data_IF_765040654091
#
_entry.id   IF_765040654091
#
_cell.length_a   1.000
_cell.length_b   1.000
_cell.length_c   1.000
_cell.angle_alpha   90.00
_cell.angle_beta   90.00
_cell.angle_gamma   90.00
#
_symmetry.space_group_name_H-M   'P 1'
#
loop_
_entity.id
_entity.type
_entity.pdbx_description
1 polymer ?
#
# COMPACT_ATOMS: atom_id res chain seq x y z
N UNK A 1 -4.71 12.10 22.43
CA UNK A 1 -3.80 11.79 21.76
C UNK A 1 -3.21 13.06 20.60
N UNK A 2 -4.04 13.00 19.53
CA UNK A 2 -3.50 14.33 18.46
C UNK A 2 -3.60 15.48 19.18
N UNK A 3 -4.54 15.82 19.91
CA UNK A 3 -4.31 17.44 20.77
C UNK A 3 -3.27 17.63 21.66
N UNK A 4 -3.11 16.58 22.27
CA UNK A 4 -1.67 16.96 22.92
C UNK A 4 -0.51 16.62 22.30
N UNK A 5 -0.35 16.02 21.10
CA UNK A 5 1.16 16.34 20.02
C UNK A 5 0.68 17.59 19.24
N UNK A 6 -0.31 17.87 19.42
CA UNK A 6 -0.63 19.34 18.41
C UNK A 6 0.14 20.67 19.52
N UNK A 7 -0.26 20.06 21.07
CA UNK A 7 0.39 21.03 21.92
C UNK A 7 1.84 20.93 22.19
N UNK A 8 2.65 19.86 22.16
CA UNK A 8 3.76 19.67 22.60
C UNK A 8 4.47 20.07 21.40
N UNK A 9 4.22 19.78 20.15
CA UNK A 9 4.86 20.36 18.69
C UNK A 9 4.73 21.69 19.09
N UNK A 10 3.76 22.46 19.50
CA UNK A 10 3.94 23.84 19.52
C UNK A 10 4.80 24.47 20.53
N UNK A 11 4.99 24.18 21.70
CA UNK A 11 5.44 24.25 22.68
C UNK A 11 7.12 24.14 22.03
N UNK A 12 7.69 23.06 21.45
CA UNK A 12 8.85 22.73 20.96
C UNK A 12 9.57 23.48 20.35
N UNK A 13 8.95 23.72 19.05
CA UNK A 13 8.67 24.55 17.91
C UNK A 13 8.53 25.64 17.37
N UNK A 14 7.36 26.11 18.12
CA UNK A 14 6.73 27.69 18.46
C UNK A 14 6.17 27.77 17.52
N UNK A 15 5.95 26.86 16.57
CA UNK A 15 4.72 27.09 15.29
C UNK A 15 3.56 26.09 15.65
N UNK A 16 2.29 26.45 15.03
CA UNK A 16 1.15 25.65 15.00
C UNK A 16 1.41 24.28 14.18
N UNK A 17 1.36 23.31 14.56
CA UNK A 17 1.23 21.87 13.86
C UNK A 17 0.19 22.04 12.50
N UNK A 18 0.59 22.18 11.09
CA UNK A 18 -0.10 22.18 9.99
C UNK A 18 -0.44 21.15 9.43
N UNK A 19 -1.19 20.16 9.60
CA UNK A 19 -1.47 18.56 8.98
C UNK A 19 -2.53 18.61 7.96
N UNK A 20 -2.07 18.88 6.46
CA UNK A 20 -2.64 18.63 5.03
C UNK A 20 -3.69 17.76 4.94
N UNK A 21 -2.71 16.58 5.30
CA UNK A 21 -3.29 14.88 4.88
C UNK A 21 -2.95 13.86 6.11
N UNK A 22 -3.81 12.79 6.38
CA UNK A 22 -3.13 12.07 6.71
C UNK A 22 -3.63 10.34 6.24
N UNK A 23 -3.02 9.64 6.33
CA UNK A 23 -2.98 8.31 5.97
C UNK A 23 -3.49 7.12 7.20
N UNK A 24 -4.24 6.54 7.04
CA UNK A 24 -4.95 5.46 8.20
C UNK A 24 -6.21 4.59 8.10
N UNK A 25 -6.20 4.16 8.70
CA UNK A 25 -7.37 2.92 8.26
C UNK A 25 -8.31 3.13 8.14
N UNK A 26 -9.64 2.27 7.60
CA UNK A 26 -11.41 2.71 7.78
C UNK A 26 -11.62 3.03 9.23
N UNK A 27 -11.03 3.46 9.54
CA UNK A 27 -11.70 3.49 11.37
C UNK A 27 -12.10 5.18 11.94
N UNK A 28 -13.44 5.08 12.16
CA UNK A 28 -14.22 6.00 12.23
C UNK A 28 -13.61 6.67 13.77
N UNK A 29 -13.21 6.05 14.82
CA UNK A 29 -12.29 6.70 15.90
C UNK A 29 -11.28 7.24 15.46
N UNK A 30 -10.22 6.41 14.58
CA UNK A 30 -9.24 7.43 14.03
C UNK A 30 -9.42 8.53 13.10
N UNK A 31 -10.80 8.77 11.93
CA UNK A 31 -10.89 9.57 11.26
C UNK A 31 -11.35 10.63 12.52
N UNK A 32 -12.11 10.72 13.25
CA UNK A 32 -12.99 11.06 14.52
C UNK A 32 -11.42 11.95 15.33
N UNK A 33 -11.10 11.24 15.86
CA UNK A 33 -9.90 11.65 16.25
C UNK A 33 -8.53 12.87 15.96
N UNK A 34 -8.42 12.38 14.62
CA UNK A 34 -7.53 12.99 13.73
C UNK A 34 -8.43 14.49 13.48
N UNK A 35 -9.47 14.78 13.19
CA UNK A 35 -10.08 15.55 12.78
C UNK A 35 -10.10 16.70 13.93
N UNK A 36 -10.74 16.00 15.49
CA UNK A 36 -10.88 16.51 16.40
C UNK A 36 -9.02 17.10 16.78
N UNK A 37 -8.38 16.77 16.61
CA UNK A 37 -7.49 17.02 17.29
C UNK A 37 -6.40 17.95 16.03
N UNK A 38 -6.68 17.88 14.74
CA UNK A 38 -5.94 18.46 13.70
C UNK A 38 -7.16 19.49 12.82
N UNK A 39 -8.40 19.16 12.70
CA UNK A 39 -9.38 19.77 12.27
C UNK A 39 -9.81 21.35 12.20
N UNK A 40 -8.83 21.72 12.94
CA UNK A 40 -8.62 23.51 13.06
C UNK A 40 -8.52 24.22 11.64
N UNK A 41 -7.62 23.28 10.36
CA UNK A 41 -7.27 23.63 9.44
C UNK A 41 -8.21 22.86 8.58
N UNK A 42 -8.91 23.89 7.98
CA UNK A 42 -10.25 24.06 6.75
C UNK A 42 -9.68 22.72 5.51
N UNK A 43 -8.73 22.22 5.65
CA UNK A 43 -8.17 21.28 4.47
C UNK A 43 -7.13 19.73 4.79
N UNK A 44 -7.39 19.74 6.14
CA UNK A 44 -7.66 18.06 5.83
C UNK A 44 -8.26 17.23 5.47
N UNK A 45 -7.18 16.43 4.66
CA UNK A 45 -7.76 14.95 3.97
C UNK A 45 -7.29 14.00 4.75
N UNK A 46 -8.51 12.74 4.84
CA UNK A 46 -8.14 11.69 5.19
C UNK A 46 -7.60 11.07 4.33
N UNK A 47 -7.01 10.71 3.86
CA UNK A 47 -6.14 9.27 2.82
C UNK A 47 -6.20 7.83 3.53
N UNK A 48 -7.15 7.05 2.54
CA UNK A 48 -7.31 5.33 3.05
C UNK A 48 -6.15 4.63 2.44
N UNK A 49 -5.58 4.30 3.12
CA UNK A 49 -4.14 2.90 3.17
C UNK A 49 -4.45 2.26 2.12
N UNK A 50 -3.88 2.29 1.09
CA UNK A 50 -3.93 1.22 -0.05
C UNK A 50 -4.00 -0.33 -0.11
N UNK A 51 -2.90 -0.43 1.52
CA UNK A 51 -3.06 -1.73 1.73
C UNK A 51 -3.91 -2.29 2.30
N UNK A 52 -4.61 -1.47 3.21
CA UNK A 52 -6.00 -2.07 3.46
C UNK A 52 -6.99 -2.72 3.12
N UNK A 53 -7.12 -1.46 1.97
CA UNK A 53 -7.67 -1.83 0.56
C UNK A 53 -7.59 -3.21 0.11
N UNK A 54 -6.74 -3.44 -0.39
CA UNK A 54 -6.10 -4.62 -0.90
C UNK A 54 -5.69 -5.72 -0.27
N UNK A 55 -6.07 -5.97 1.08
CA UNK A 55 -5.86 -6.45 1.99
C UNK A 55 -7.34 -7.03 2.30
N UNK A 56 -7.89 -6.12 2.52
CA UNK A 56 -9.36 -6.68 2.92
C UNK A 56 -10.33 -7.37 0.88
N UNK A 57 -9.92 -6.95 -0.15
CA UNK A 57 -10.38 -7.66 -1.21
C UNK A 57 -9.62 -8.70 -1.65
N UNK A 58 -8.47 -9.05 -0.87
CA UNK A 58 -7.94 -10.40 -0.94
C UNK A 58 -8.46 -11.36 0.02
N UNK A 59 -8.84 -10.44 1.35
CA UNK A 59 -9.45 -11.30 1.65
C UNK A 59 -10.96 -12.14 1.47
N UNK A 60 -11.78 -11.16 0.94
CA UNK A 60 -13.14 -11.80 -0.03
C UNK A 60 -12.95 -12.31 -1.26
N UNK A 61 -11.73 -12.29 -1.59
CA UNK A 61 -11.66 -13.10 -3.30
C UNK A 61 -11.21 -14.19 -2.84
N UNK A 62 -10.33 -14.12 -1.66
CA UNK A 62 -9.38 -15.36 -1.15
C UNK A 62 -10.20 -17.03 -1.70
N UNK A 63 -11.85 -17.60 -1.28
CA UNK A 63 -12.64 -18.63 -1.74
C UNK A 63 -12.90 -18.05 -3.13
N UNK A 64 -12.58 -17.37 -3.89
CA UNK A 64 -12.99 -17.09 -5.53
C UNK A 64 -11.72 -18.39 -6.20
N UNK A 65 -12.51 -18.24 -7.60
CA UNK A 65 -11.73 -18.96 -8.52
C UNK A 65 -10.79 -18.22 -8.86
N UNK A 66 -9.81 -18.37 -9.23
CA UNK A 66 -8.09 -17.68 -10.18
C UNK A 66 -8.27 -16.47 -10.51
N UNK A 67 -8.88 -16.94 -11.72
CA UNK A 67 -9.72 -15.73 -13.00
C UNK A 67 -10.29 -15.03 -12.42
N UNK A 68 -11.08 -15.05 -11.56
CA UNK A 68 -11.98 -14.05 -10.91
C UNK A 68 -11.24 -12.96 -9.83
N UNK A 69 -10.13 -13.52 -8.70
CA UNK A 69 -9.30 -12.88 -8.07
C UNK A 69 -8.34 -12.44 -9.33
N UNK A 70 -7.99 -12.55 -10.03
CA UNK A 70 -7.24 -11.58 -10.70
C UNK A 70 -7.77 -10.54 -11.66
N UNK A 71 -8.82 -10.76 -12.24
CA UNK A 71 -9.95 -9.86 -12.41
C UNK A 71 -10.24 -8.44 -11.25
N UNK A 72 -10.62 -8.84 -9.94
CA UNK A 72 -10.61 -8.16 -9.51
C UNK A 72 -9.65 -6.95 -9.16
N UNK A 73 -8.36 -7.81 -8.77
CA UNK A 73 -7.29 -7.42 -8.18
C UNK A 73 -6.51 -6.25 -9.61
N UNK A 74 -6.56 -6.87 -10.68
CA UNK A 74 -6.46 -5.96 -11.82
C UNK A 74 -7.46 -4.83 -11.81
N UNK A 75 -8.67 -4.91 -12.01
CA UNK A 75 -9.60 -3.88 -11.37
C UNK A 75 -9.16 -2.60 -10.50
N UNK A 76 -8.75 -3.02 -9.43
CA UNK A 76 -8.66 -2.92 -8.20
C UNK A 76 -7.06 -1.92 -8.15
N UNK A 77 -6.20 -2.34 -8.91
CA UNK A 77 -5.00 -1.49 -8.93
C UNK A 77 -4.76 -0.56 -10.25
N UNK A 78 -5.98 -0.94 -10.95
CA UNK A 78 -6.09 -0.07 -11.61
C UNK A 78 -6.74 1.68 -12.09
N UNK A 79 -7.99 1.09 -10.70
CA UNK A 79 -8.49 2.49 -10.10
C UNK A 79 -7.23 3.26 -8.95
N UNK A 80 -6.71 2.53 -8.78
CA UNK A 80 -5.56 2.40 -7.62
C UNK A 80 -4.80 3.84 -8.60
N UNK A 81 -3.93 3.45 -9.36
CA UNK A 81 -3.29 3.64 -10.40
C UNK A 81 -3.43 5.37 -10.94
N UNK A 82 -5.24 5.28 -11.37
CA UNK A 82 -5.17 6.55 -11.80
C UNK A 82 -4.76 7.85 -11.06
N UNK A 83 -3.90 8.40 -12.35
CA UNK A 83 -3.43 9.66 -12.09
C UNK A 83 -4.45 11.04 -11.95
N UNK A 84 -5.41 11.23 -11.60
CA UNK A 84 -6.55 11.99 -11.81
C UNK A 84 -7.68 11.52 -11.54
N UNK A 85 -8.70 12.45 -10.98
CA UNK A 85 -10.08 12.18 -10.83
C UNK A 85 -10.96 11.32 -12.42
N UNK A 86 -10.66 11.93 -13.35
CA UNK A 86 -10.90 12.40 -14.56
C UNK A 86 -10.57 10.46 -14.98
N UNK A 87 -9.63 10.44 -15.32
CA UNK A 87 -8.93 8.49 -15.26
C UNK A 87 -9.51 7.83 -14.53
N UNK A 88 -9.67 8.14 -12.91
CA UNK A 88 -10.21 7.32 -12.17
C UNK A 88 -12.05 7.17 -12.12
N UNK A 89 -12.87 8.04 -12.35
CA UNK A 89 -14.38 8.04 -13.19
C UNK A 89 -14.05 6.97 -14.32
N UNK A 90 -13.10 6.93 -15.34
CA UNK A 90 -13.27 6.23 -16.71
C UNK A 90 -13.51 4.89 -16.04
N UNK A 91 -11.67 4.71 -15.54
CA UNK A 91 -11.73 3.38 -14.99
C UNK A 91 -12.33 2.39 -14.28
N UNK A 92 -12.79 3.28 -13.23
CA UNK A 92 -13.92 2.59 -12.63
C UNK A 92 -15.11 2.14 -13.12
N UNK A 93 -15.46 3.28 -14.08
CA UNK A 93 -17.09 2.98 -14.59
C UNK A 93 -16.74 1.69 -15.78
N UNK A 94 -15.30 1.38 -16.27
CA UNK A 94 -15.08 0.48 -17.07
C UNK A 94 -14.87 -0.65 -16.16
N UNK A 95 -14.21 -1.07 -15.64
CA UNK A 95 -13.76 -2.10 -14.33
C UNK A 95 -15.38 -3.15 -13.49
N UNK A 96 -15.89 -1.49 -13.41
CA UNK A 96 -17.59 -1.83 -12.86
C UNK A 96 -18.56 -3.00 -13.76
N UNK A 97 -18.20 -2.69 -15.02
CA UNK A 97 -19.02 -3.20 -16.23
C UNK A 97 -18.08 -4.62 -16.13
N UNK A 98 -16.99 -4.59 -16.18
CA UNK A 98 -16.53 -5.90 -16.44
C UNK A 98 -16.49 -6.97 -15.61
N UNK A 99 -16.80 -6.48 -13.82
CA UNK A 99 -17.27 -7.01 -13.15
C UNK A 99 -18.98 -7.30 -13.50
N UNK A 100 -19.03 -6.57 -13.95
CA UNK A 100 -20.72 -6.88 -14.00
C UNK A 100 -21.14 -8.12 -14.42
N UNK A 101 -20.55 -8.26 -15.55
CA UNK A 101 -20.26 -9.67 -16.65
C UNK A 101 -20.08 -10.82 -16.14
N UNK A 102 -19.66 -10.94 -14.74
CA UNK A 102 -19.73 -12.26 -14.04
C UNK A 102 -20.06 -12.22 -13.34
N UNK A 103 -21.58 -12.49 -13.59
CA UNK A 103 -22.51 -12.98 -11.88
C UNK A 103 -21.85 -13.25 -10.60
N UNK A 104 -21.32 -14.21 -10.43
CA UNK A 104 -20.35 -14.44 -9.43
C UNK A 104 -19.42 -13.67 -8.10
N UNK A 105 -19.33 -12.42 -9.52
CA UNK A 105 -18.78 -11.23 -8.39
C UNK A 105 -20.35 -10.32 -8.10
N UNK A 106 -21.31 -10.32 -8.58
CA UNK A 106 -22.13 -9.67 -7.95
C UNK A 106 -22.44 -8.82 -6.61
N UNK A 107 -22.12 -10.48 -5.84
CA UNK A 107 -22.22 -9.48 -4.06
C UNK A 107 -20.99 -8.97 -3.51
N UNK A 108 -19.69 -9.35 -4.23
CA UNK A 108 -18.48 -8.49 -4.14
C UNK A 108 -18.37 -6.80 -4.93
N UNK A 109 -19.08 -6.88 -5.56
CA UNK A 109 -19.31 -5.71 -6.36
C UNK A 109 -20.13 -4.87 -5.57
N UNK A 110 -21.17 -5.32 -5.26
CA UNK A 110 -22.27 -4.47 -4.53
C UNK A 110 -21.34 -4.41 -2.96
N UNK A 111 -20.48 -4.59 -2.42
CA UNK A 111 -19.22 -4.62 -0.99
C UNK A 111 -18.80 -3.62 -1.69
N UNK A 112 -18.00 -3.51 -2.69
CA UNK A 112 -16.78 -3.06 -2.91
C UNK A 112 -17.12 -1.62 -3.17
N UNK A 113 -18.52 -1.19 -3.96
CA UNK A 113 -19.09 -0.20 -4.34
C UNK A 113 -19.24 0.81 -3.04
N UNK A 114 -20.18 -0.14 -1.96
CA UNK A 114 -20.37 0.50 -0.32
C UNK A 114 -19.34 1.05 0.44
N UNK A 115 -18.31 -0.33 0.33
CA UNK A 115 -17.00 0.47 1.33
C UNK A 115 -16.25 1.42 0.61
N UNK A 116 -15.24 0.91 -0.62
CA UNK A 116 -14.40 1.55 -0.78
C UNK A 116 -14.77 3.02 -2.29
N UNK A 117 -15.99 2.95 -2.99
CA UNK A 117 -16.38 4.38 -3.82
C UNK A 117 -17.08 4.93 -3.24
N UNK A 118 -18.41 4.65 -2.41
CA UNK A 118 -19.03 5.66 -1.39
C UNK A 118 -18.67 5.85 0.23
N UNK A 119 -19.05 6.92 0.82
CA UNK A 119 -18.81 7.37 2.11
C UNK A 119 -17.25 7.98 2.85
N UNK A 120 -16.88 7.93 3.67
CA UNK A 120 -16.09 8.55 4.22
C UNK A 120 -14.52 8.16 4.10
N UNK A 121 -14.23 6.49 3.28
CA UNK A 121 -13.30 6.09 3.28
C UNK A 121 -12.57 6.01 1.75
N UNK A 122 -12.94 6.82 1.23
CA UNK A 122 -12.86 6.71 -0.46
C UNK A 122 -11.55 7.13 -1.44
N UNK A 123 -10.68 8.08 -0.51
CA UNK A 123 -9.79 8.84 -1.19
C UNK A 123 -8.26 7.27 -0.56
N UNK A 124 -8.19 6.43 -1.13
CA UNK A 124 -7.53 5.38 -1.36
C UNK A 124 -6.49 5.66 -2.98
N UNK A 125 -7.03 6.42 -4.34
CA UNK A 125 -6.17 6.65 -4.97
C UNK A 125 -4.63 7.42 -4.76
N UNK A 126 -3.90 7.45 -5.87
CA UNK A 126 -2.89 7.67 -5.72
C UNK A 126 -2.86 9.34 -6.16
N UNK A 127 -3.50 9.79 -6.53
CA UNK A 127 -4.42 10.98 -7.21
C UNK A 127 -4.34 12.12 -6.23
N UNK A 128 -4.61 11.13 -5.00
CA UNK A 128 -4.93 12.34 -4.00
C UNK A 128 -3.60 12.79 -3.24
N UNK A 129 -2.97 11.99 -3.42
CA UNK A 129 -1.21 12.31 -2.50
C UNK A 129 -0.57 13.13 -3.79
N UNK A 130 0.59 14.07 -3.21
CA UNK A 130 1.74 14.80 -3.56
C UNK A 130 2.37 13.60 -4.34
N UNK A 131 2.82 13.80 -5.41
CA UNK A 131 4.09 12.21 -6.00
C UNK A 131 5.13 12.90 -4.97
N UNK A 132 5.68 11.73 -4.87
CA UNK A 132 6.87 10.66 -4.19
C UNK A 132 6.37 10.66 -2.45
N UNK A 133 4.87 10.78 -2.11
CA UNK A 133 4.65 10.39 -0.96
C UNK A 133 4.24 8.87 -0.96
N UNK A 134 4.53 8.64 0.08
CA UNK A 134 4.18 7.09 0.84
C UNK A 134 2.85 6.57 -0.22
N UNK A 135 2.39 5.23 -0.34
CA UNK A 135 0.98 4.74 -0.75
C UNK A 135 0.45 4.09 0.09
N UNK A 136 1.31 3.70 0.94
CA UNK A 136 0.84 2.77 1.98
C UNK A 136 1.26 3.48 3.10
N UNK A 137 0.95 3.08 4.32
CA UNK A 137 1.11 3.29 5.79
C UNK A 137 2.27 2.07 6.51
N UNK A 138 2.48 0.95 4.95
CA UNK A 138 3.45 -0.02 5.54
C UNK A 138 4.83 0.30 6.36
N UNK A 139 5.66 0.41 6.38
CA UNK A 139 6.27 1.63 7.13
C UNK A 139 6.19 1.86 8.36
N UNK A 140 4.73 2.40 8.42
CA UNK A 140 4.18 2.01 10.01
C UNK A 140 3.77 1.16 10.61
N UNK A 141 3.24 0.52 9.85
CA UNK A 141 2.68 -0.80 10.03
C UNK A 141 4.34 -1.38 10.45
N UNK A 142 5.34 -1.74 9.85
CA UNK A 142 6.25 -2.72 10.19
C UNK A 142 7.23 -1.98 11.28
N UNK A 143 7.23 -0.98 11.49
CA UNK A 143 7.52 -0.50 12.85
C UNK A 143 6.73 -0.46 13.91
N UNK A 144 5.66 -0.40 13.78
CA UNK A 144 4.33 -0.77 14.97
C UNK A 144 4.35 -2.31 15.52
N UNK A 145 4.85 -3.08 14.47
CA UNK A 145 4.88 -4.17 14.68
C UNK A 145 5.78 -4.86 15.73
N UNK A 146 6.91 -4.31 15.63
CA UNK A 146 8.18 -4.27 16.02
C UNK A 146 8.02 -3.92 17.48
N UNK A 147 7.62 -2.80 17.80
CA UNK A 147 6.95 -2.22 19.23
C UNK A 147 6.81 -3.45 19.61
N UNK A 148 5.48 -3.71 18.99
CA UNK A 148 4.61 -5.06 19.87
C UNK A 148 4.60 -6.05 19.97
N UNK A 149 6.08 -6.50 19.24
CA UNK A 149 6.85 -7.84 19.37
C UNK A 149 7.57 -7.80 20.60
N UNK A 150 8.88 -6.68 20.81
CA UNK A 150 9.33 -6.48 21.59
C UNK A 150 9.86 -5.78 22.59
N UNK A 151 9.00 -4.44 22.75
CA UNK A 151 8.65 -3.81 23.42
C UNK A 151 7.61 -3.86 24.45
N UNK A 152 6.41 -3.90 24.13
CA UNK A 152 5.33 -4.55 25.05
C UNK A 152 4.95 -5.89 24.76
N UNK A 153 5.51 -6.54 24.37
CA UNK A 153 5.18 -7.76 23.96
C UNK A 153 3.06 -8.23 24.04
N UNK A 154 2.91 -7.35 22.77
CA UNK A 154 1.19 -7.53 22.57
C UNK A 154 0.62 -7.08 23.76
N UNK A 155 0.90 -7.01 25.04
CA UNK A 155 0.25 -5.89 25.94
C UNK A 155 0.07 -4.89 25.93
N UNK A 156 -1.24 -4.34 26.77
CA UNK A 156 -1.55 -2.52 26.29
C UNK A 156 -0.69 -2.46 28.33
N UNK A 157 -0.09 -1.26 27.76
CA UNK A 157 0.52 -0.50 28.66
C UNK A 157 -0.17 0.52 29.25
N UNK A 158 -0.14 1.48 30.64
CA UNK A 158 -0.10 2.29 31.03
C UNK A 158 0.47 3.47 30.19
N UNK A 159 -0.13 4.91 30.08
CA UNK A 159 0.87 5.61 29.53
C UNK A 159 2.56 6.05 30.40
N UNK A 160 2.58 6.01 31.34
CA UNK A 160 4.33 5.76 31.96
C UNK A 160 4.99 4.87 31.23
N UNK A 161 4.56 3.35 31.43
CA UNK A 161 5.45 2.46 31.38
C UNK A 161 5.58 2.31 29.60
N UNK A 162 4.77 3.02 28.72
CA UNK A 162 5.09 2.89 27.24
C UNK A 162 6.29 3.48 27.13
N UNK A 163 5.81 5.23 27.74
CA UNK A 163 6.71 6.11 27.26
C UNK A 163 8.39 5.37 27.70
N UNK A 164 8.20 4.77 28.87
CA UNK A 164 9.53 4.21 29.39
C UNK A 164 10.41 2.71 28.27
N UNK A 165 8.71 2.24 27.73
CA UNK A 165 9.19 1.47 26.74
C UNK A 165 9.58 1.99 25.18
N UNK A 166 9.02 3.49 24.98
CA UNK A 166 9.61 4.08 23.93
C UNK A 166 11.27 4.55 23.59
N UNK A 167 11.42 4.79 25.12
CA UNK A 167 12.64 5.38 25.32
C UNK A 167 13.85 4.41 25.72
N UNK A 168 13.56 2.93 25.99
CA UNK A 168 14.32 2.07 25.84
C UNK A 168 14.60 1.49 24.53
N UNK A 169 12.96 2.02 23.02
CA UNK A 169 13.22 1.50 22.00
C UNK A 169 14.08 2.57 21.22
N UNK A 170 14.02 4.10 21.79
CA UNK A 170 14.71 4.71 20.65
C UNK A 170 16.54 4.44 21.45
N UNK A 171 16.76 4.41 23.01
CA UNK A 171 18.43 4.15 23.42
C UNK A 171 18.62 3.08 22.61
N UNK A 172 18.14 1.48 22.15
CA UNK A 172 18.34 0.69 21.95
C UNK A 172 18.87 0.25 20.14
N UNK A 173 17.84 1.32 19.54
CA UNK A 173 18.24 1.87 18.00
C UNK A 173 19.12 2.55 17.85
N UNK A 174 19.66 4.01 19.01
CA UNK A 174 20.28 4.54 19.04
C UNK A 174 22.02 4.28 19.24
N UNK A 175 21.98 2.63 20.12
CA UNK A 175 23.40 2.10 20.11
C UNK A 175 23.40 0.77 19.09
N UNK A 176 22.82 0.61 17.81
CA UNK A 176 22.63 0.41 17.11
C UNK A 176 23.86 0.05 16.02
N UNK A 177 24.36 -0.07 15.37
CA UNK A 177 25.74 0.24 14.52
C UNK A 177 25.65 0.42 13.24
N UNK A 178 23.78 0.14 13.05
CA UNK A 178 23.20 0.29 11.51
C UNK A 178 23.72 1.60 11.04
N UNK A 179 24.49 1.69 10.48
CA UNK A 179 24.70 3.36 9.17
C UNK A 179 23.37 3.49 8.91
N UNK A 180 22.95 4.85 9.19
CA UNK A 180 21.88 5.54 8.23
C UNK A 180 22.02 5.85 7.01
N UNK A 181 21.48 5.14 6.18
CA UNK A 181 21.12 5.72 4.87
C UNK A 181 21.16 6.92 4.17
N UNK A 182 22.62 7.40 4.07
CA UNK A 182 22.14 8.84 3.78
C UNK A 182 21.47 9.17 2.31
N UNK A 183 21.41 7.91 1.70
CA UNK A 183 21.01 8.20 -0.02
C UNK A 183 19.65 7.03 0.23
N UNK A 184 19.18 7.02 -1.16
CA UNK A 184 18.22 5.71 -1.50
C UNK A 184 19.02 4.93 -1.90
N UNK A 185 19.20 3.90 -1.43
CA UNK A 185 19.42 2.47 -1.73
C UNK A 185 18.68 1.47 -2.46
N UNK A 186 18.45 1.47 -3.77
CA UNK A 186 18.12 0.56 -4.41
C UNK A 186 17.78 -0.99 -3.61
N UNK A 187 17.05 -1.60 -3.41
CA UNK A 187 17.44 -3.21 -3.02
C UNK A 187 17.93 -3.97 -3.79
N UNK A 188 18.87 -5.05 -4.44
CA UNK A 188 18.77 -5.50 -5.21
C UNK A 188 17.87 -6.30 -5.93
N UNK A 189 17.16 -7.21 -4.72
CA UNK A 189 15.68 -7.89 -5.42
C UNK A 189 15.17 -6.82 -6.30
N UNK A 190 14.82 -5.44 -5.74
CA UNK A 190 14.06 -4.66 -6.70
C UNK A 190 14.79 -4.25 -8.18
N UNK A 191 16.21 -4.55 -8.40
CA UNK A 191 16.66 -4.05 -9.43
C UNK A 191 16.69 -5.52 -10.37
N UNK A 192 16.96 -6.75 -9.21
CA UNK A 192 16.70 -7.68 -10.03
C UNK A 192 15.03 -7.62 -10.66
N UNK A 193 13.71 -7.74 -10.21
CA UNK A 193 12.25 -7.82 -10.72
C UNK A 193 12.13 -6.61 -11.37
N UNK A 194 12.88 -5.38 -11.32
CA UNK A 194 12.59 -4.49 -12.64
C UNK A 194 13.25 -4.93 -13.74
N UNK A 195 14.50 -5.72 -14.04
CA UNK A 195 15.17 -5.85 -15.24
C UNK A 195 14.15 -7.49 -15.53
N UNK A 196 13.66 -8.18 -14.81
CA UNK A 196 12.77 -9.24 -15.25
C UNK A 196 11.38 -8.50 -15.95
N UNK A 197 10.80 -7.83 -15.12
CA UNK A 197 9.74 -6.96 -15.60
C UNK A 197 9.62 -6.21 -16.94
N UNK A 198 10.95 -5.75 -17.22
CA UNK A 198 11.42 -4.56 -18.47
C UNK A 198 11.63 -5.84 -19.82
N UNK A 199 12.04 -7.13 -19.35
CA UNK A 199 12.68 -8.01 -19.98
C UNK A 199 11.04 -8.99 -20.90
N UNK A 200 10.10 -9.45 -19.89
CA UNK A 200 8.79 -9.78 -20.33
C UNK A 200 7.61 -8.49 -20.80
N UNK A 201 8.76 -7.12 -20.97
CA UNK A 201 7.61 -5.68 -21.60
C UNK A 201 6.49 -5.42 -20.88
N UNK A 202 6.36 -5.80 -18.98
CA UNK A 202 5.68 -5.51 -18.23
C UNK A 202 5.69 -4.48 -17.43
N UNK A 203 7.09 -3.63 -17.99
CA UNK A 203 7.12 -2.53 -17.28
C UNK A 203 6.30 -1.03 -18.26
N UNK A 204 5.39 -0.54 -17.64
CA UNK A 204 5.13 0.81 -18.44
C UNK A 204 5.85 1.56 -17.84
N UNK A 205 6.61 2.62 -18.38
CA UNK A 205 6.83 4.04 -17.88
C UNK A 205 6.20 5.19 -18.28
N UNK A 206 5.86 5.74 -17.21
CA UNK A 206 5.22 7.21 -17.83
C UNK A 206 6.09 8.39 -17.41
N UNK A 207 6.63 8.58 -18.27
CA UNK A 207 7.91 9.88 -18.32
C UNK A 207 6.66 11.64 -18.95
N UNK A 208 6.23 11.95 -17.60
CA UNK A 208 6.01 13.42 -18.13
C UNK A 208 6.71 14.53 -19.12
N UNK A 209 7.62 13.84 -20.56
CA UNK A 209 7.74 14.96 -21.23
C UNK A 209 9.23 16.03 -19.87
N UNK A 210 10.23 15.67 -20.02
CA UNK A 210 11.41 16.80 -19.83
C UNK A 210 11.31 17.90 -19.35
N UNK A 211 10.98 18.37 -18.72
CA UNK A 211 11.31 20.30 -18.18
C UNK A 211 11.14 20.32 -16.90
N UNK A 212 11.85 21.05 -16.38
CA UNK A 212 12.06 21.45 -14.95
C UNK A 212 10.50 22.03 -14.55
N UNK A 213 9.66 22.25 -15.05
CA UNK A 213 8.47 22.84 -14.54
C UNK A 213 7.65 21.69 -13.58
N UNK A 214 8.35 20.59 -13.52
CA UNK A 214 7.21 19.71 -12.74
C UNK A 214 8.01 20.17 -10.79
N UNK A 215 9.63 20.72 -10.65
CA UNK A 215 9.97 21.19 -9.63
C UNK A 215 9.88 22.49 -9.54
N UNK A 216 9.11 23.20 -10.30
CA UNK A 216 8.83 25.15 -10.10
C UNK A 216 7.31 24.65 -9.76
N UNK A 217 6.28 23.92 -10.10
CA UNK A 217 5.04 23.74 -9.61
C UNK A 217 4.68 23.92 -8.37
N UNK A 218 4.49 24.95 -7.41
CA UNK A 218 3.69 25.34 -6.54
C UNK A 218 2.54 25.66 -7.37
N UNK A 219 1.76 24.54 -6.35
CA UNK A 219 0.36 24.27 -6.34
C UNK A 219 -0.32 25.27 -7.00
N UNK A 220 -0.96 24.77 -8.39
CA UNK A 220 -2.03 25.46 -8.86
C UNK A 220 -2.69 23.77 -9.13
N UNK A 221 -4.08 24.09 -9.96
CA UNK A 221 -4.59 22.13 -10.10
C UNK A 221 -5.15 22.06 -11.64
N UNK A 222 -4.29 21.24 -11.81
CA UNK A 222 -4.64 20.87 -13.56
C UNK A 222 -5.41 19.45 -13.37
N UNK A 223 -6.71 19.67 -13.84
CA UNK A 223 -7.51 19.12 -14.65
C UNK A 223 -9.25 20.17 -15.52
N UNK A 224 -8.93 19.25 -16.84
CA UNK A 224 -9.90 20.07 -17.67
C UNK A 224 -10.01 19.28 -18.28
N UNK A 225 -10.24 17.87 -18.02
CA UNK A 225 -10.96 16.74 -18.65
C UNK A 225 -9.44 15.96 -19.28
N UNK A 226 -8.26 15.54 -18.75
CA UNK A 226 -7.58 14.76 -19.36
C UNK A 226 -6.19 14.85 -20.51
N UNK A 227 -6.59 15.57 -21.86
CA UNK A 227 -5.42 16.26 -22.70
C UNK A 227 -3.83 15.16 -22.91
N UNK A 228 -4.42 13.49 -23.18
CA UNK A 228 -3.25 12.68 -24.28
C UNK A 228 -4.10 11.85 -24.95
N UNK A 229 -3.60 11.31 -25.75
CA UNK A 229 -4.29 10.21 -26.70
C UNK A 229 -4.73 8.94 -26.26
N UNK A 230 -5.53 8.36 -26.66
CA UNK A 230 -5.99 7.07 -26.61
C UNK A 230 -4.74 5.80 -26.44
N UNK A 231 -4.27 5.39 -25.36
CA UNK A 231 -3.69 3.63 -25.14
C UNK A 231 -4.58 2.45 -25.69
N UNK A 232 -4.25 2.13 -26.55
CA UNK A 232 -4.97 0.78 -27.54
C UNK A 232 -4.82 -0.42 -26.33
N UNK A 233 -5.81 -0.92 -25.66
CA UNK A 233 -5.63 -2.04 -24.98
C UNK A 233 -4.63 -3.19 -25.67
N UNK A 234 -3.77 -3.80 -25.27
CA UNK A 234 -2.95 -4.83 -25.69
C UNK A 234 -1.97 -5.60 -24.55
N UNK A 235 -2.38 -6.50 -23.22
CA UNK A 235 -1.49 -7.49 -23.17
C UNK A 235 -2.48 -8.39 -22.40
N UNK A 236 -2.86 -9.48 -23.26
CA UNK A 236 -3.22 -10.56 -22.52
C UNK A 236 -1.84 -11.15 -22.22
N UNK A 237 -1.78 -10.99 -20.75
CA UNK A 237 -0.09 -11.82 -20.10
C UNK A 237 -1.19 -12.49 -19.40
N UNK A 238 -0.57 -14.29 -19.70
CA UNK A 238 -0.85 -15.33 -18.56
C UNK A 238 -0.03 -14.87 -17.61
N UNK A 239 -0.41 -14.47 -16.06
CA UNK A 239 0.45 -14.52 -15.21
C UNK A 239 0.51 -16.51 -14.83
N UNK A 240 1.96 -16.69 -14.26
CA UNK A 240 2.18 -17.79 -13.92
C UNK A 240 1.57 -18.02 -12.76
N UNK A 241 0.95 -19.43 -11.97
CA UNK A 241 0.31 -19.16 -10.91
C UNK A 241 1.55 -19.69 -9.67
N UNK A 242 1.84 -19.12 -8.50
CA UNK A 242 3.09 -19.96 -7.94
C UNK A 242 3.83 -18.76 -6.96
N UNK A 243 3.81 -17.35 -7.34
CA UNK A 243 4.73 -16.33 -6.44
C UNK A 243 4.30 -15.83 -5.47
N UNK A 244 3.40 -16.21 -4.67
CA UNK A 244 3.22 -15.61 -3.18
C UNK A 244 4.01 -16.44 -1.81
N UNK A 245 5.08 -16.46 -2.13
CA UNK A 245 5.84 -17.52 -0.89
C UNK A 245 6.31 -15.77 0.16
N UNK A 246 5.86 -15.60 0.96
CA UNK A 246 6.08 -14.74 2.27
C UNK A 246 7.43 -15.34 2.06
N UNK A 247 8.33 -14.41 2.47
CA UNK A 247 9.94 -14.42 2.59
C UNK A 247 9.86 -13.79 4.25
N UNK A 248 9.55 -14.93 5.15
CA UNK A 248 10.19 -15.25 6.51
C UNK A 248 9.27 -16.16 7.36
N UNK A 249 9.54 -17.51 6.97
CA UNK A 249 9.68 -18.40 8.01
C UNK A 249 11.21 -19.17 7.93
N UNK A 250 11.75 -19.76 8.97
CA UNK A 250 13.10 -20.19 9.00
C UNK A 250 11.96 -21.76 9.54
N UNK A 251 12.19 -22.38 8.90
CA UNK A 251 12.00 -23.61 9.53
C UNK A 251 13.08 -24.71 9.30
N UNK A 252 13.87 -24.55 10.70
CA UNK A 252 15.12 -25.46 10.56
C UNK A 252 14.86 -26.72 10.34
N UNK A 253 15.79 -27.48 9.81
CA UNK A 253 15.58 -29.06 9.81
C UNK A 253 17.31 -29.43 9.60
N UNK A 254 17.31 -30.17 10.22
CA UNK A 254 18.59 -30.58 10.87
C UNK A 254 18.97 -31.77 9.37
N UNK A 255 20.41 -31.60 9.40
CA UNK A 255 21.06 -32.33 7.78
C UNK A 255 21.60 -33.74 9.45
N UNK A 256 20.87 -34.74 8.74
CA UNK A 256 21.21 -36.31 8.64
C UNK A 256 20.84 -36.89 7.50
N UNK A 257 21.31 -37.93 6.93
CA UNK A 257 21.38 -38.86 6.43
C UNK A 257 20.86 -39.08 4.92
N UNK A 258 22.59 -39.48 4.18
CA UNK A 258 22.43 -39.57 2.80
C UNK A 258 22.05 -41.27 2.58
N UNK A 259 20.93 -41.49 1.41
CA UNK A 259 21.29 -42.86 1.30
C UNK A 259 20.33 -42.97 0.15
N UNK A 260 20.28 -43.47 -1.62
CA UNK A 260 19.59 -43.33 -2.55
C UNK A 260 18.95 -44.13 -3.24
N UNK A 261 17.33 -44.12 -3.48
CA UNK A 261 16.68 -45.09 -3.84
C UNK A 261 16.43 -45.06 -5.42
N UNK A 262 16.75 -46.02 -6.11
CA UNK A 262 16.51 -46.33 -7.72
C UNK A 262 15.04 -46.55 -7.98
N UNK A 263 15.07 -45.80 -9.00
CA UNK A 263 13.57 -45.70 -10.07
C UNK A 263 13.86 -46.49 -11.34
N UNK A 264 13.40 -48.05 -11.63
CA UNK A 264 13.46 -48.67 -12.45
C UNK A 264 12.53 -48.16 -13.46
N UNK A 265 13.04 -48.76 -14.64
CA UNK A 265 12.13 -48.75 -15.93
C UNK A 265 10.83 -49.50 -16.59
N UNK A 266 9.90 -49.19 -16.94
CA UNK A 266 8.81 -49.79 -16.89
C UNK A 266 9.61 -50.75 -18.23
N UNK A 267 9.06 -52.04 -18.53
CA UNK A 267 8.85 -53.55 -19.49
C UNK A 267 7.43 -53.07 -20.04
N UNK A 268 7.84 -53.67 -20.82
CA UNK A 268 5.94 -53.91 -21.94
C UNK A 268 5.66 -55.55 -21.63
N UNK A 269 4.68 -55.34 -21.72
CA UNK A 269 3.70 -56.65 -22.36
C UNK A 269 2.50 -57.37 -21.02
#
# INVERSE_FOLDING_TARGET
MFAALNRIYRQVIGKPLVVEKVMGDADAAQLNGVTQGFGGSAQLKYLMCFYHVAAKVVERTRVRQPPHAKLVMSGLYDMHFARCEGEFRTTKAQVLAEWADVPVLATFTTYFKSQWLTGRFTSWQVYHKTRGWATTNNPVEQFSRTIKRQYTLHSRLKMGALLQQFLTCCTSESLSDKTFATGPTIPKSLIRRTKELSAAKLLHEYSPRATVAFLLDDFQPLCSTCRRPRCVKDVSADFPPGSWANPRNPVGHCATGNAPCSCGSPGDA
#
